data_IF_963224971386
#
_entry.id   IF_963224971386
#
_cell.length_a   1.000
_cell.length_b   1.000
_cell.length_c   1.000
_cell.angle_alpha   90.00
_cell.angle_beta   90.00
_cell.angle_gamma   90.00
#
_symmetry.space_group_name_H-M   'P 1'
#
loop_
_entity.id
_entity.type
_entity.pdbx_description
1 polymer ?
#
# COMPACT_ATOMS: atom_id res chain seq x y z
N UNK A 1 -8.46 -30.86 -6.48
CA UNK A 1 -9.30 -29.06 -6.13
C UNK A 1 -8.07 -27.89 -6.90
N UNK A 2 -9.07 -27.24 -7.94
CA UNK A 2 -8.42 -26.86 -8.99
C UNK A 2 -8.15 -25.34 -8.57
N UNK A 3 -7.29 -25.25 -8.83
CA UNK A 3 -6.45 -23.43 -8.38
C UNK A 3 -7.21 -22.88 -10.29
N UNK A 4 -7.81 -22.39 -9.95
CA UNK A 4 -8.65 -21.18 -10.99
C UNK A 4 -7.38 -20.16 -11.35
N UNK A 5 -6.96 -20.87 -12.39
CA UNK A 5 -5.83 -19.89 -13.83
C UNK A 5 -6.37 -18.82 -13.99
N UNK A 6 -6.76 -17.83 -13.48
CA UNK A 6 -6.56 -16.56 -13.83
C UNK A 6 -5.63 -15.78 -13.53
N UNK A 7 -4.51 -15.89 -14.25
CA UNK A 7 -3.36 -14.84 -14.08
C UNK A 7 -3.66 -13.88 -13.79
N UNK A 8 -4.03 -12.84 -13.73
CA UNK A 8 -3.99 -11.63 -13.74
C UNK A 8 -2.98 -11.49 -13.02
N UNK A 9 -1.88 -10.46 -13.48
CA UNK A 9 -0.26 -10.51 -12.83
C UNK A 9 -0.93 -8.98 -12.03
N UNK A 10 0.00 -9.38 -10.46
CA UNK A 10 -0.36 -8.67 -9.86
C UNK A 10 -0.08 -7.48 -10.28
N UNK A 11 1.08 -7.22 -11.11
CA UNK A 11 1.73 -5.60 -11.38
C UNK A 11 0.72 -5.13 -12.52
N UNK A 12 -0.34 -6.24 -12.92
CA UNK A 12 -1.62 -5.57 -14.03
C UNK A 12 -2.28 -4.46 -13.33
N UNK A 13 -2.66 -3.49 -13.86
CA UNK A 13 -3.09 -1.99 -13.88
C UNK A 13 -4.85 -2.39 -13.12
N UNK A 14 -4.97 -1.33 -11.95
CA UNK A 14 -5.94 -1.44 -11.22
C UNK A 14 -7.48 -1.73 -12.44
N UNK A 15 -8.15 -2.27 -12.25
CA UNK A 15 -9.29 -2.61 -13.54
C UNK A 15 -10.71 -2.14 -12.97
N UNK A 16 -10.89 -2.10 -11.68
CA UNK A 16 -12.23 -1.58 -11.17
C UNK A 16 -12.28 -0.52 -10.30
N UNK A 17 -13.25 -0.03 -10.62
CA UNK A 17 -13.31 1.43 -10.12
C UNK A 17 -13.09 1.46 -8.69
N UNK A 18 -13.96 0.14 -7.86
CA UNK A 18 -13.28 0.11 -6.65
C UNK A 18 -11.77 0.15 -5.94
N UNK A 19 -10.90 -0.79 -6.82
CA UNK A 19 -10.02 -0.65 -6.73
C UNK A 19 -8.87 0.51 -6.97
N UNK A 20 -9.03 1.46 -7.66
CA UNK A 20 -8.36 2.83 -7.68
C UNK A 20 -9.40 3.93 -6.56
N UNK A 21 -10.69 3.31 -6.20
CA UNK A 21 -10.94 4.50 -5.21
C UNK A 21 -10.08 3.98 -4.13
N UNK A 22 -9.53 2.78 -3.59
CA UNK A 22 -8.89 2.28 -2.38
C UNK A 22 -7.36 2.79 -2.96
N UNK A 23 -6.81 2.80 -4.18
CA UNK A 23 -5.60 3.49 -4.62
C UNK A 23 -5.38 4.84 -3.83
N UNK A 24 -6.60 5.51 -4.40
CA UNK A 24 -6.97 7.16 -4.46
C UNK A 24 -7.33 7.53 -2.87
N UNK A 25 -7.61 6.49 -1.61
CA UNK A 25 -7.77 6.30 -0.45
C UNK A 25 -6.64 6.60 0.53
N UNK A 26 -5.49 5.60 -0.56
CA UNK A 26 -4.46 5.32 0.32
C UNK A 26 -2.94 6.30 0.13
N UNK A 27 -3.49 7.13 -1.30
CA UNK A 27 -2.82 7.88 -1.78
C UNK A 27 -2.60 9.23 -0.91
N UNK A 28 -4.80 9.42 -0.27
CA UNK A 28 -4.61 10.23 0.61
C UNK A 28 -4.22 9.94 2.01
N UNK A 29 -4.18 9.40 2.31
CA UNK A 29 -3.58 8.64 3.62
C UNK A 29 -2.05 9.02 4.06
N UNK A 30 -1.36 8.21 2.78
CA UNK A 30 0.03 8.66 2.60
C UNK A 30 0.41 10.16 3.13
N UNK A 31 -0.34 11.00 2.09
CA UNK A 31 -0.02 12.75 2.93
C UNK A 31 -0.43 13.11 4.01
N UNK A 32 -1.51 12.22 4.63
CA UNK A 32 -2.06 12.86 5.83
C UNK A 32 -0.96 12.38 6.60
N UNK A 33 -0.89 11.33 6.84
CA UNK A 33 0.48 10.88 7.68
C UNK A 33 1.67 11.30 7.89
N UNK A 34 2.21 11.99 6.96
CA UNK A 34 2.97 12.52 6.31
C UNK A 34 3.28 13.82 7.57
N UNK A 35 4.46 14.34 8.27
CA UNK A 35 4.67 15.00 9.28
C UNK A 35 4.61 16.57 8.54
N UNK A 36 4.48 17.62 9.02
CA UNK A 36 4.63 18.99 8.39
C UNK A 36 5.13 19.68 7.45
N UNK A 37 6.44 19.46 6.94
CA UNK A 37 6.36 19.91 5.42
C UNK A 37 6.95 18.65 4.74
N UNK A 38 7.01 17.76 5.16
CA UNK A 38 7.26 16.78 4.19
C UNK A 38 6.01 15.79 3.47
N UNK A 39 7.02 15.61 2.48
CA UNK A 39 6.25 14.96 1.11
C UNK A 39 5.99 13.27 1.40
N UNK A 40 6.88 12.97 2.10
CA UNK A 40 6.37 11.51 2.55
C UNK A 40 6.20 11.42 4.23
N UNK A 41 5.50 10.22 4.18
CA UNK A 41 5.73 9.65 5.80
C UNK A 41 6.62 8.74 5.81
N UNK A 42 7.42 9.55 6.81
CA UNK A 42 8.27 7.82 7.73
C UNK A 42 7.84 6.64 8.06
N UNK A 43 8.31 5.70 8.35
CA UNK A 43 7.53 4.47 8.43
C UNK A 43 6.78 4.69 9.85
N UNK A 44 7.65 5.04 10.74
CA UNK A 44 7.14 5.83 12.44
C UNK A 44 5.94 6.19 12.13
N UNK A 45 5.76 7.76 11.19
CA UNK A 45 4.64 8.15 10.80
C UNK A 45 3.26 7.39 10.15
N UNK A 46 3.66 6.54 9.01
CA UNK A 46 2.98 5.77 8.52
C UNK A 46 1.92 4.56 9.57
N UNK A 47 2.99 3.90 10.56
CA UNK A 47 2.50 3.42 11.31
C UNK A 47 1.52 3.59 12.34
N UNK A 48 2.01 5.31 12.99
CA UNK A 48 1.30 5.89 13.98
C UNK A 48 -0.30 6.47 12.94
N UNK A 49 -0.15 6.56 11.87
CA UNK A 49 -1.45 7.16 11.47
C UNK A 49 -2.35 5.50 11.02
N UNK A 50 -2.04 4.68 10.42
CA UNK A 50 -2.57 3.74 9.55
C UNK A 50 -2.70 2.01 10.63
N UNK A 51 -1.87 1.94 11.73
CA UNK A 51 -1.91 0.89 12.73
C UNK A 51 -2.38 0.72 14.00
N UNK A 52 -3.40 0.34 13.84
CA UNK A 52 -3.99 0.18 15.52
C UNK A 52 -5.02 0.90 15.48
N UNK A 53 -5.50 1.42 14.84
CA UNK A 53 -6.51 2.87 14.64
C UNK A 53 -7.79 2.61 14.29
N UNK A 54 -7.88 0.93 13.63
CA UNK A 54 -9.08 0.42 13.14
C UNK A 54 -9.45 1.09 11.68
N UNK A 55 -8.69 1.95 11.26
CA UNK A 55 -8.74 2.75 9.97
C UNK A 55 -8.58 1.75 8.61
N UNK A 56 -9.90 1.96 7.54
CA UNK A 56 -10.27 1.44 6.97
C UNK A 56 -9.34 0.61 5.77
N UNK A 57 -8.31 1.10 5.73
CA UNK A 57 -6.85 0.98 5.06
C UNK A 57 -5.97 -0.09 5.98
N UNK A 58 -5.75 -0.20 6.92
CA UNK A 58 -5.02 -0.81 7.70
C UNK A 58 -4.15 -1.94 7.44
N UNK A 59 -5.03 -2.81 6.48
CA UNK A 59 -4.66 -4.20 6.15
C UNK A 59 -3.45 -3.48 4.45
N UNK A 60 -4.23 -2.94 4.00
CA UNK A 60 -3.42 -2.46 2.70
C UNK A 60 -2.09 -1.55 2.86
N UNK A 61 -2.26 -0.96 4.32
CA UNK A 61 -1.08 -0.35 4.58
C UNK A 61 -0.39 -0.66 5.27
N UNK A 62 -0.30 -1.45 5.89
CA UNK A 62 0.73 -2.72 6.29
C UNK A 62 1.45 -3.32 5.65
N UNK A 63 0.46 -4.01 4.64
CA UNK A 63 1.48 -4.90 3.85
C UNK A 63 2.20 -3.67 2.43
N UNK A 64 1.70 -2.76 2.29
CA UNK A 64 2.80 -1.43 1.80
C UNK A 64 3.38 -1.27 2.67
N UNK A 65 4.10 -1.32 3.57
CA UNK A 65 5.29 -0.71 4.57
C UNK A 65 5.89 -2.18 4.68
N UNK A 66 5.55 -3.55 4.78
CA UNK A 66 5.96 -4.63 4.33
C UNK A 66 6.27 -5.43 3.39
N UNK A 67 5.93 -4.73 2.00
CA UNK A 67 6.63 -4.94 0.76
C UNK A 67 7.99 -4.46 0.96
N UNK A 68 7.35 -2.68 0.96
CA UNK A 68 8.67 -1.67 0.84
C UNK A 68 9.84 -2.37 1.53
N UNK A 69 9.54 -2.46 2.87
CA UNK A 69 10.93 -2.90 3.72
C UNK A 69 11.50 -4.36 3.26
N UNK A 70 10.79 -5.35 3.06
CA UNK A 70 11.55 -6.97 3.17
C UNK A 70 11.39 -7.29 1.35
N UNK A 71 10.68 -7.08 0.82
CA UNK A 71 10.25 -7.32 -0.72
C UNK A 71 10.61 -6.80 -1.91
N UNK A 72 10.32 -5.07 -2.02
CA UNK A 72 11.19 -4.12 -2.65
C UNK A 72 12.18 -3.22 -2.23
N UNK A 73 13.32 -3.91 -1.56
CA UNK A 73 14.00 -3.12 -0.92
C UNK A 73 14.83 -1.91 -1.53
N UNK A 74 14.92 -1.31 -1.84
CA UNK A 74 15.93 0.07 -2.11
C UNK A 74 16.48 0.95 -1.33
N UNK A 75 17.59 1.63 -1.44
CA UNK A 75 18.21 2.42 -1.11
C UNK A 75 17.40 3.51 -0.12
N UNK A 76 15.69 3.94 -0.59
CA UNK A 76 14.67 4.85 -0.08
C UNK A 76 13.65 4.39 1.14
N UNK A 77 13.64 2.99 0.65
CA UNK A 77 12.68 1.78 1.59
C UNK A 77 12.66 2.26 3.03
N UNK A 78 13.93 2.40 3.56
CA UNK A 78 13.70 2.71 5.06
C UNK A 78 13.51 3.77 5.59
N UNK A 79 13.15 5.10 4.25
CA UNK A 79 12.52 6.37 4.79
C UNK A 79 11.25 6.52 4.15
N UNK A 80 10.85 6.08 3.50
CA UNK A 80 9.02 6.18 3.48
C UNK A 80 9.00 4.82 2.72
N UNK A 81 7.13 4.70 2.16
CA UNK A 81 6.49 3.69 1.44
C UNK A 81 6.36 4.19 -0.41
N UNK A 82 6.89 3.63 -0.87
CA UNK A 82 6.76 4.75 -2.10
C UNK A 82 5.61 4.48 -2.91
N UNK A 83 4.83 4.96 -3.37
CA UNK A 83 3.06 4.77 -3.72
C UNK A 83 3.49 3.76 -5.06
N UNK A 84 4.39 3.05 -5.87
CA UNK A 84 4.49 2.35 -6.49
C UNK A 84 4.03 0.85 -5.91
N UNK A 85 4.23 0.54 -5.01
CA UNK A 85 3.80 -0.69 -4.18
C UNK A 85 2.48 -0.64 -4.02
N UNK A 86 1.61 0.32 -4.25
CA UNK A 86 0.08 0.88 -3.94
C UNK A 86 -0.72 -0.33 -4.83
N UNK A 87 -0.25 -0.24 -6.13
CA UNK A 87 -1.24 -1.03 -6.58
C UNK A 87 -0.75 -2.67 -6.62
N UNK A 88 0.64 -3.07 -6.02
CA UNK A 88 0.83 -4.45 -5.64
C UNK A 88 -0.16 -4.82 -4.62
N UNK A 89 -0.11 -4.10 -3.63
CA UNK A 89 -0.85 -4.43 -2.16
C UNK A 89 -2.28 -4.55 -2.12
N UNK A 90 -3.07 -3.51 -3.18
CA UNK A 90 -4.37 -3.55 -3.11
C UNK A 90 -4.64 -4.68 -3.94
N UNK A 91 -4.02 -5.50 -5.14
CA UNK A 91 -4.30 -6.81 -5.73
C UNK A 91 -4.11 -7.83 -4.64
N UNK A 92 -2.92 -7.90 -3.87
CA UNK A 92 -2.73 -8.56 -2.69
C UNK A 92 -3.70 -9.08 -1.45
N UNK A 93 -4.12 -7.62 -1.34
CA UNK A 93 -5.24 -7.84 0.31
C UNK A 93 -6.91 -8.09 -0.57
N UNK A 94 -6.73 -7.64 -1.77
CA UNK A 94 -8.37 -8.44 -2.10
C UNK A 94 -8.02 -9.63 -2.65
N UNK A 95 -6.87 -10.87 -3.12
CA UNK A 95 -7.00 -11.99 -3.85
C UNK A 95 -6.83 -11.77 -5.48
N UNK A 96 -6.80 -11.25 -5.66
CA UNK A 96 -6.61 -10.89 -7.00
C UNK A 96 -5.50 -10.80 -7.52
#
# INVERSE_FOLDING_TARGET
>A
WGFSVLGESILSPLKTKQLVEIEGKLIKGSKKAARGRCMFASPKDWMDYFMGTGHELEHEAFLSLWLSNFVFVTSTSIYYVGKHVFPIVIHLARGN
#
